data_IF_032381312014
#
_entry.id   IF_032381312014
#
_cell.length_a   1.000
_cell.length_b   1.000
_cell.length_c   1.000
_cell.angle_alpha   90.00
_cell.angle_beta   90.00
_cell.angle_gamma   90.00
#
_symmetry.space_group_name_H-M   'P 1'
#
loop_
_entity.id
_entity.type
_entity.pdbx_description
1 polymer ?
#
# COMPACT_ATOMS: atom_id res chain seq x y z
N UNK A 1 -28.13 -17.03 -7.62
CA UNK A 1 -26.78 -17.67 -7.81
C UNK A 1 -25.69 -17.23 -8.03
N UNK A 2 -24.83 -17.06 -7.55
CA UNK A 2 -23.55 -16.63 -7.83
C UNK A 2 -22.03 -17.87 -7.96
N UNK A 3 -22.01 -18.70 -8.74
CA UNK A 3 -20.85 -19.54 -8.61
C UNK A 3 -19.83 -19.42 -8.82
N UNK A 4 -18.90 -19.79 -7.39
CA UNK A 4 -17.40 -19.51 -6.98
C UNK A 4 -17.09 -17.70 -7.53
N UNK A 5 -16.64 -17.20 -6.31
CA UNK A 5 -15.48 -16.30 -5.92
C UNK A 5 -15.57 -16.21 -4.12
N UNK A 6 -15.20 -17.79 -3.66
CA UNK A 6 -14.61 -17.19 -1.99
C UNK A 6 -12.84 -16.95 -1.53
N UNK A 7 -12.67 -15.31 -2.45
CA UNK A 7 -11.46 -15.25 -2.24
C UNK A 7 -11.28 -14.80 -0.93
N UNK A 8 -10.88 -15.61 0.24
CA UNK A 8 -11.55 -15.11 1.64
C UNK A 8 -10.29 -14.26 1.90
N UNK A 9 -11.49 -12.71 2.46
CA UNK A 9 -10.74 -11.82 3.35
C UNK A 9 -10.73 -12.46 5.23
N UNK A 10 -9.46 -12.58 5.21
CA UNK A 10 -8.93 -13.12 6.91
C UNK A 10 -9.26 -11.59 7.58
N UNK A 11 -9.80 -11.57 8.39
CA UNK A 11 -10.01 -10.39 9.42
C UNK A 11 -10.05 -10.67 10.45
N UNK A 12 -9.52 -11.01 11.69
CA UNK A 12 -9.66 -11.29 13.31
C UNK A 12 -10.44 -10.52 13.99
N UNK A 13 -10.46 -10.86 14.70
CA UNK A 13 -11.47 -9.95 15.99
C UNK A 13 -9.98 -8.81 16.44
N UNK A 14 -8.82 -9.59 16.16
CA UNK A 14 -7.99 -8.47 16.64
C UNK A 14 -7.43 -7.41 15.81
N UNK A 15 -7.55 -7.84 14.32
CA UNK A 15 -6.99 -6.59 12.97
C UNK A 15 -7.95 -5.64 13.14
N UNK A 16 -9.88 -6.29 12.91
CA UNK A 16 -10.46 -4.94 13.25
C UNK A 16 -10.78 -4.13 14.04
N UNK A 17 -10.08 -4.47 15.46
CA UNK A 17 -9.74 -3.80 16.51
C UNK A 17 -8.59 -2.73 16.21
N UNK A 18 -7.81 -3.21 15.86
CA UNK A 18 -6.69 -2.97 15.85
C UNK A 18 -6.90 -1.14 14.07
N UNK A 19 -7.91 -1.59 13.31
CA UNK A 19 -8.04 -1.37 12.24
C UNK A 19 -8.80 0.47 12.44
N UNK A 20 -9.69 0.03 13.79
CA UNK A 20 -10.43 1.00 14.40
C UNK A 20 -9.85 2.55 15.00
N UNK A 21 -8.42 1.91 15.19
CA UNK A 21 -7.09 2.96 16.08
C UNK A 21 -6.13 3.34 14.94
N UNK A 22 -5.70 2.44 13.73
CA UNK A 22 -4.80 2.92 13.44
C UNK A 22 -4.85 2.75 11.97
N UNK A 23 -6.05 2.66 11.25
CA UNK A 23 -6.96 2.11 10.33
C UNK A 23 -6.86 3.63 9.04
N UNK A 24 -6.59 4.81 9.91
CA UNK A 24 -6.40 5.98 8.85
C UNK A 24 -5.30 5.80 7.77
N UNK A 25 -4.61 5.35 8.04
CA UNK A 25 -3.40 5.13 6.89
C UNK A 25 -2.86 3.33 6.44
N UNK A 26 -3.75 3.20 5.64
CA UNK A 26 -3.33 1.85 4.76
C UNK A 26 -2.12 1.72 4.37
N UNK A 27 -1.64 0.75 3.83
CA UNK A 27 -0.89 -0.11 2.85
C UNK A 27 -1.23 -1.09 2.47
N UNK A 28 -1.05 -1.42 1.21
CA UNK A 28 -1.82 -2.68 0.16
C UNK A 28 -0.78 -2.47 -0.47
N UNK A 29 -0.52 -3.87 -0.76
CA UNK A 29 0.88 -4.22 -1.47
C UNK A 29 0.63 -6.01 -1.74
N UNK A 30 0.31 -5.97 -3.05
CA UNK A 30 0.30 -7.04 -4.07
C UNK A 30 1.22 -7.66 -3.95
N UNK A 31 1.27 -8.81 -3.81
CA UNK A 31 2.96 -9.85 -4.75
C UNK A 31 2.29 -11.23 -4.96
N UNK A 32 2.67 -11.16 -6.30
CA UNK A 32 2.58 -12.35 -7.28
C UNK A 32 3.43 -13.32 -6.81
N UNK A 33 3.15 -14.56 -7.02
CA UNK A 33 4.21 -16.01 -7.22
C UNK A 33 4.69 -16.01 -6.00
N UNK A 34 3.97 -15.56 -4.77
CA UNK A 34 4.39 -15.94 -3.77
C UNK A 34 4.28 -17.99 -3.05
N UNK A 35 3.30 -18.30 -3.54
CA UNK A 35 2.68 -19.08 -3.01
C UNK A 35 3.09 -20.13 -4.30
N UNK A 36 2.53 -21.51 -3.89
CA UNK A 36 2.49 -22.70 -4.46
C UNK A 36 1.47 -22.91 -5.74
N UNK A 37 0.18 -21.61 -5.66
CA UNK A 37 -0.92 -21.69 -6.33
C UNK A 37 -0.56 -20.62 -7.44
N UNK A 38 0.32 -19.64 -7.57
CA UNK A 38 0.93 -18.73 -7.91
C UNK A 38 -0.20 -17.37 -7.98
N UNK A 39 -0.94 -17.32 -6.45
CA UNK A 39 -1.75 -16.38 -6.43
C UNK A 39 -1.31 -15.00 -6.01
N UNK A 40 -1.90 -14.12 -6.28
CA UNK A 40 -1.79 -12.75 -5.39
C UNK A 40 -1.91 -12.63 -3.89
N UNK A 41 -0.85 -12.57 -3.22
CA UNK A 41 -1.08 -12.41 -1.77
C UNK A 41 -0.99 -10.62 -1.51
N UNK A 42 -2.17 -10.10 -1.31
CA UNK A 42 -2.28 -9.20 -0.48
C UNK A 42 -2.98 -8.84 1.05
N UNK A 43 -1.70 -7.69 1.45
CA UNK A 43 -2.49 -7.80 3.15
C UNK A 43 -2.94 -6.24 2.71
N UNK A 44 -3.59 -5.87 4.01
CA UNK A 44 -4.03 -4.72 4.35
C UNK A 44 -3.27 -4.33 5.51
N UNK A 45 -2.26 -3.59 5.60
CA UNK A 45 -0.90 -3.32 7.24
C UNK A 45 -1.36 -1.48 7.42
N UNK A 46 -1.35 -1.42 8.13
CA UNK A 46 -0.83 0.08 9.23
C UNK A 46 0.36 -0.33 10.01
N UNK A 47 0.42 1.25 10.54
CA UNK A 47 1.51 1.15 11.90
C UNK A 47 0.83 1.56 13.30
N UNK A 48 1.42 0.80 13.74
CA UNK A 48 0.41 1.35 15.80
C UNK A 48 1.23 2.49 16.09
N UNK A 49 0.78 3.16 17.52
CA UNK A 49 2.11 3.87 18.16
C UNK A 49 3.44 3.67 18.70
N UNK A 50 3.85 2.56 18.16
CA UNK A 50 5.31 2.19 18.41
C UNK A 50 5.75 1.91 16.79
N UNK A 51 5.44 2.65 16.17
CA UNK A 51 6.30 2.10 14.83
C UNK A 51 5.81 0.58 14.24
N UNK A 52 5.45 -0.13 14.68
CA UNK A 52 5.26 -1.56 14.25
C UNK A 52 3.96 -1.92 13.26
N UNK A 53 4.40 -2.99 12.58
CA UNK A 53 3.37 -3.11 11.49
C UNK A 53 2.21 -4.26 11.96
N UNK A 54 0.80 -3.70 11.95
CA UNK A 54 -0.19 -4.16 11.82
C UNK A 54 -1.01 -5.00 11.21
N UNK A 55 -0.93 -5.95 10.77
CA UNK A 55 -2.17 -6.32 9.86
C UNK A 55 -3.26 -6.07 10.14
N UNK A 56 -4.29 -5.85 9.48
CA UNK A 56 -5.80 -5.67 9.24
C UNK A 56 -6.59 -6.71 8.78
N UNK A 57 -6.04 -6.78 7.36
CA UNK A 57 -6.89 -8.32 7.05
C UNK A 57 -5.85 -8.53 6.00
N UNK A 58 -6.08 -9.60 5.44
CA UNK A 58 -5.36 -10.20 4.54
C UNK A 58 -6.07 -11.13 3.53
N UNK A 59 -5.55 -11.55 2.13
CA UNK A 59 -6.45 -11.95 0.81
C UNK A 59 -5.48 -12.24 -0.33
N UNK A 60 -6.19 -13.66 -0.88
CA UNK A 60 -5.24 -14.19 -1.53
C UNK A 60 -6.41 -13.97 -3.08
N UNK A 61 -5.60 -13.45 -4.29
CA UNK A 61 -6.81 -13.13 -5.47
C UNK A 61 -5.75 -13.95 -6.19
N UNK A 62 -6.51 -14.72 -7.15
CA UNK A 62 -6.19 -15.57 -8.45
C UNK A 62 -5.18 -14.76 -9.75
N UNK A 63 -5.43 -13.17 -9.80
CA UNK A 63 -4.94 -12.13 -10.02
C UNK A 63 -4.92 -10.64 -10.29
N UNK A 64 -3.94 -10.03 -11.10
CA UNK A 64 -4.24 -8.22 -10.53
C UNK A 64 -4.89 -7.89 -11.58
N UNK A 65 -6.26 -7.81 -11.40
CA UNK A 65 -7.13 -7.15 -12.27
C UNK A 65 -7.85 -6.50 -11.48
N UNK A 66 -8.65 -5.62 -12.20
CA UNK A 66 -9.64 -4.37 -11.56
C UNK A 66 -10.84 -5.35 -11.21
N UNK A 67 -11.36 -6.34 -11.30
CA UNK A 67 -12.78 -7.05 -10.72
C UNK A 67 -11.87 -7.71 -9.66
N UNK A 68 -10.89 -7.91 -9.27
CA UNK A 68 -10.19 -9.03 -8.32
C UNK A 68 -10.19 -7.95 -6.74
N UNK A 69 -9.70 -6.52 -7.34
CA UNK A 69 -8.89 -5.36 -6.69
C UNK A 69 -10.46 -4.81 -6.52
N UNK A 70 -11.05 -4.51 -7.28
CA UNK A 70 -12.55 -3.86 -6.64
C UNK A 70 -12.84 -4.35 -5.48
N UNK A 71 -13.25 -6.25 -5.76
CA UNK A 71 -13.76 -6.87 -4.99
C UNK A 71 -12.92 -6.75 -3.15
N UNK A 72 -11.76 -6.72 -3.53
CA UNK A 72 -11.14 -7.30 -2.21
C UNK A 72 -11.31 -5.62 -1.39
N UNK A 73 -10.92 -4.69 -2.22
CA UNK A 73 -11.85 -2.66 -1.20
C UNK A 73 -13.16 -3.08 -0.95
N UNK A 74 -14.06 -3.00 -1.74
CA UNK A 74 -15.25 -3.56 -1.26
C UNK A 74 -15.42 -4.34 -0.08
N UNK A 75 -14.59 -5.46 -0.14
CA UNK A 75 -14.80 -6.50 1.09
C UNK A 75 -14.24 -6.45 2.13
N UNK A 76 -12.83 -4.92 2.30
CA UNK A 76 -12.35 -4.86 2.87
C UNK A 76 -12.69 -3.60 4.02
N UNK A 77 -13.12 -2.45 2.60
CA UNK A 77 -14.09 -1.79 3.30
C UNK A 77 -15.70 -1.77 4.35
N UNK A 78 -16.47 -2.94 3.74
CA UNK A 78 -17.47 -3.18 4.56
C UNK A 78 -17.11 -4.66 5.80
N UNK A 79 -15.78 -5.18 5.80
CA UNK A 79 -15.31 -5.61 6.81
C UNK A 79 -15.43 -4.60 8.28
N UNK A 80 -14.49 -3.85 7.44
CA UNK A 80 -13.75 -2.43 8.44
C UNK A 80 -14.61 -1.50 8.84
N UNK A 81 -15.70 -1.62 8.37
CA UNK A 81 -16.79 -0.67 8.59
C UNK A 81 -17.08 0.94 8.17
N UNK A 82 -15.70 1.12 7.55
CA UNK A 82 -15.28 2.77 6.96
C UNK A 82 -13.97 2.40 5.90
N UNK A 83 -13.81 3.53 4.87
CA UNK A 83 -12.99 3.20 4.31
C UNK A 83 -11.63 4.59 5.46
N UNK A 84 -10.38 3.65 4.49
CA UNK A 84 -8.66 4.19 5.34
C UNK A 84 -9.08 6.81 4.49
N UNK A 85 -8.09 6.68 5.39
CA UNK A 85 -8.04 8.08 4.64
C UNK A 85 -7.43 8.43 3.95
N UNK A 86 -6.25 7.37 4.01
CA UNK A 86 -5.08 7.19 3.23
C UNK A 86 -4.18 6.22 2.98
N UNK A 87 -4.13 5.22 1.07
CA UNK A 87 -4.07 4.48 0.78
C UNK A 87 -3.03 4.04 0.12
N UNK A 88 -1.81 3.68 0.47
CA UNK A 88 -0.38 3.42 0.17
C UNK A 88 -0.52 2.10 -0.72
N UNK A 89 -0.02 2.48 -2.32
CA UNK A 89 -0.12 1.44 -2.92
C UNK A 89 1.00 1.23 -3.57
N UNK A 90 1.81 0.14 -4.65
CA UNK A 90 2.49 0.53 -5.43
C UNK A 90 2.25 0.31 -6.53
N UNK A 91 2.89 0.92 -7.86
CA UNK A 91 2.56 1.25 -9.28
C UNK A 91 2.03 0.57 -9.75
N UNK A 92 0.80 0.43 -9.76
CA UNK A 92 -0.06 -0.46 -10.61
C UNK A 92 -1.11 0.56 -11.48
N UNK A 93 -1.43 -0.15 -12.50
CA UNK A 93 -2.31 0.75 -13.15
C UNK A 93 -3.45 0.30 -12.81
N UNK A 94 -3.84 -0.71 -12.37
CA UNK A 94 -5.45 -1.23 -12.00
C UNK A 94 -5.58 -0.49 -10.59
N UNK A 95 -4.60 -0.56 -9.73
CA UNK A 95 -4.95 0.21 -8.53
C UNK A 95 -5.23 2.00 -8.59
N UNK A 96 -4.94 2.45 -9.97
CA UNK A 96 -5.10 3.98 -10.43
C UNK A 96 -6.30 4.05 -10.55
N UNK A 97 -7.33 2.83 -10.84
CA UNK A 97 -8.70 3.32 -11.26
C UNK A 97 -9.37 2.73 -10.55
N UNK A 98 -8.80 1.57 -9.67
CA UNK A 98 -9.86 1.27 -8.61
C UNK A 98 -9.76 1.91 -6.93
N UNK A 99 -8.73 2.82 -6.59
CA UNK A 99 -9.08 3.25 -5.12
C UNK A 99 -9.90 4.11 -5.38
N UNK A 100 -9.72 4.87 -6.20
CA UNK A 100 -10.50 6.58 -6.31
C UNK A 100 -12.32 5.46 -6.25
N UNK A 101 -12.16 4.63 -7.10
CA UNK A 101 -13.85 4.26 -6.80
C UNK A 101 -14.44 3.62 -5.92
N UNK A 102 -13.57 2.88 -5.20
CA UNK A 102 -13.80 2.38 -4.55
C UNK A 102 -13.56 2.90 -2.33
N UNK A 103 -12.94 3.86 -2.83
CA UNK A 103 -12.28 4.56 -1.72
C UNK A 103 -12.21 5.90 -2.23
N UNK A 104 -13.00 6.62 -2.50
CA UNK A 104 -13.43 7.96 -3.13
C UNK A 104 -12.68 9.25 -2.31
N UNK A 105 -12.69 9.11 -1.00
CA UNK A 105 -12.13 10.22 0.65
C UNK A 105 -10.83 9.85 0.26
N UNK A 106 -10.32 8.95 0.14
CA UNK A 106 -9.03 8.42 0.50
C UNK A 106 -7.69 9.11 -0.33
N UNK A 107 -6.58 9.67 -0.12
CA UNK A 107 -5.73 10.15 -0.45
C UNK A 107 -5.00 8.77 -0.93
N UNK A 108 -4.63 8.49 -2.33
CA UNK A 108 -3.89 7.53 -2.95
C UNK A 108 -2.40 8.28 -3.14
N UNK A 109 -1.10 7.39 -2.37
CA UNK A 109 -0.23 7.88 -2.55
C UNK A 109 0.67 6.53 -2.79
N UNK A 110 1.56 6.48 -3.45
CA UNK A 110 2.55 5.65 -3.88
C UNK A 110 3.69 4.99 -2.96
N UNK A 111 3.94 3.51 -2.44
CA UNK A 111 4.71 3.07 -1.55
C UNK A 111 6.07 3.76 -2.25
N UNK A 112 6.81 4.69 -1.26
CA UNK A 112 8.25 4.97 -1.08
C UNK A 112 9.44 3.54 -1.50
N UNK A 113 8.82 2.72 -1.14
CA UNK A 113 10.17 1.57 -1.33
C UNK A 113 10.10 1.48 -2.33
N UNK A 114 8.83 1.40 -3.26
CA UNK A 114 8.70 1.04 -4.49
C UNK A 114 9.18 2.19 -5.30
N UNK A 115 9.17 3.41 -5.21
CA UNK A 115 9.71 4.61 -5.56
C UNK A 115 11.16 4.32 -5.60
N UNK A 116 11.80 4.24 -4.68
CA UNK A 116 13.36 4.87 -4.35
C UNK A 116 14.21 3.03 -5.22
N UNK A 117 13.36 2.20 -4.78
CA UNK A 117 13.47 0.57 -6.03
C UNK A 117 13.85 1.23 -7.36
N UNK A 118 12.77 1.73 -7.66
CA UNK A 118 12.62 2.23 -9.12
C UNK A 118 13.59 3.00 -9.55
N UNK A 119 13.49 3.96 -8.82
CA UNK A 119 14.31 5.58 -9.73
C UNK A 119 15.81 5.42 -9.82
N UNK A 120 16.55 4.37 -9.29
CA UNK A 120 17.90 4.20 -10.22
C UNK A 120 17.63 3.65 -11.16
N UNK A 121 16.66 2.54 -11.60
CA UNK A 121 16.78 2.10 -12.69
C UNK A 121 15.97 3.33 -14.07
N UNK A 122 15.39 3.93 -13.53
CA UNK A 122 14.81 4.73 -14.45
C UNK A 122 15.45 6.07 -14.88
N UNK A 123 15.94 6.60 -13.66
CA UNK A 123 16.83 7.75 -13.84
C UNK A 123 18.26 8.33 -13.64
N UNK A 124 18.81 6.85 -13.25
CA UNK A 124 20.17 6.76 -12.43
C UNK A 124 20.96 7.28 -13.87
N UNK A 125 20.90 6.97 -14.90
CA UNK A 125 21.38 7.71 -16.10
C UNK A 125 22.25 9.13 -16.14
N UNK A 126 20.73 9.70 -15.24
CA UNK A 126 20.47 11.08 -15.79
C UNK A 126 20.97 11.80 -14.23
N UNK A 127 21.05 10.93 -13.03
CA UNK A 127 20.66 11.40 -12.04
C UNK A 127 22.34 11.00 -11.41
N UNK A 128 22.60 9.33 -11.55
CA UNK A 128 23.27 9.21 -10.71
C UNK A 128 25.18 9.23 -11.33
N UNK A 129 24.79 10.29 -12.50
CA UNK A 129 26.69 10.96 -12.98
C UNK A 129 26.97 11.55 -11.70
N UNK A 130 25.64 12.55 -10.98
CA UNK A 130 26.21 13.13 -9.68
C UNK A 130 26.48 11.79 -8.61
N UNK A 131 27.95 12.10 -8.37
CA UNK A 131 28.04 10.79 -7.55
C UNK A 131 27.25 11.15 -5.67
N UNK A 132 26.70 11.65 -5.18
CA UNK A 132 26.60 12.32 -4.03
C UNK A 132 24.77 12.18 -4.11
N UNK A 133 24.02 12.26 -5.18
CA UNK A 133 22.59 12.51 -5.74
C UNK A 133 21.99 11.68 -4.54
N UNK A 134 22.26 10.49 -4.46
CA UNK A 134 21.36 9.27 -4.08
C UNK A 134 21.59 9.54 -3.05
N UNK A 135 22.66 9.76 -2.08
CA UNK A 135 22.87 9.97 -0.81
C UNK A 135 22.01 11.23 -0.09
N UNK A 136 21.89 12.34 -0.83
CA UNK A 136 20.89 13.91 -0.67
C UNK A 136 19.74 13.08 -0.56
N UNK A 137 19.55 12.29 -1.32
CA UNK A 137 17.93 11.81 -1.38
C UNK A 137 17.49 10.97 -0.47
N UNK A 138 18.34 9.89 -0.07
CA UNK A 138 18.39 8.80 0.91
C UNK A 138 18.05 9.88 2.32
N UNK A 139 18.84 10.59 2.36
CA UNK A 139 19.32 11.64 4.13
C UNK A 139 17.71 12.47 3.97
N UNK A 140 16.58 12.66 2.65
CA UNK A 140 15.84 13.58 3.04
C UNK A 140 14.83 12.78 2.96
N UNK A 141 14.30 11.57 2.32
CA UNK A 141 13.49 9.94 2.19
C UNK A 141 12.99 9.65 3.63
N UNK A 142 14.50 8.89 4.25
CA UNK A 142 14.49 7.94 5.29
C UNK A 142 14.74 8.92 6.40
N UNK A 143 14.68 10.25 6.77
CA UNK A 143 14.58 11.27 7.48
C UNK A 143 13.61 10.86 8.59
N UNK A 144 12.95 10.58 9.27
CA UNK A 144 11.77 10.88 10.83
C UNK A 144 11.51 11.97 11.24
N UNK A 145 12.98 12.79 11.36
CA UNK A 145 12.54 13.71 11.56
C UNK A 145 13.07 15.17 11.32
N UNK A 146 12.85 15.39 9.90
CA UNK A 146 13.16 16.49 9.44
C UNK A 146 11.91 17.39 9.06
N UNK A 147 12.10 18.73 9.88
CA UNK A 147 10.95 19.78 9.89
C UNK A 147 10.48 20.15 8.80
N UNK A 148 9.04 20.57 8.41
CA UNK A 148 8.97 20.97 7.38
C UNK A 148 9.27 22.27 7.04
N UNK A 149 10.42 22.95 7.41
CA UNK A 149 11.46 24.16 7.33
C UNK A 149 11.94 24.04 6.83
N UNK A 150 13.60 22.85 7.48
CA UNK A 150 14.27 21.89 7.13
C UNK A 150 14.12 21.47 5.51
N UNK A 151 12.84 20.87 5.23
CA UNK A 151 12.40 19.90 4.09
C UNK A 151 12.78 21.55 2.78
N UNK A 152 11.98 22.51 3.23
CA UNK A 152 11.79 23.17 2.07
C UNK A 152 13.02 24.68 1.82
N UNK A 153 13.85 24.46 2.93
CA UNK A 153 15.15 25.32 2.80
C UNK A 153 16.10 24.41 1.99
N UNK A 154 16.43 23.25 1.85
CA UNK A 154 16.78 22.98 1.45
C UNK A 154 18.59 22.09 1.46
#
# INVERSE_FOLDING_TARGET
MSPYIPIENWADRIGRRSYDVFGDVVSFDATYRTNKYSMVFVPFIGIDNHGKSVTFAATLLDKEDIENFKWVCEAFKRIMGRPPKCIITDQCATMKIVIPDSFPPAKHRLCMWHIMKKFPAKLGTLFCVESSFMDKLNSIVWNEHISPSEFEDG
#
